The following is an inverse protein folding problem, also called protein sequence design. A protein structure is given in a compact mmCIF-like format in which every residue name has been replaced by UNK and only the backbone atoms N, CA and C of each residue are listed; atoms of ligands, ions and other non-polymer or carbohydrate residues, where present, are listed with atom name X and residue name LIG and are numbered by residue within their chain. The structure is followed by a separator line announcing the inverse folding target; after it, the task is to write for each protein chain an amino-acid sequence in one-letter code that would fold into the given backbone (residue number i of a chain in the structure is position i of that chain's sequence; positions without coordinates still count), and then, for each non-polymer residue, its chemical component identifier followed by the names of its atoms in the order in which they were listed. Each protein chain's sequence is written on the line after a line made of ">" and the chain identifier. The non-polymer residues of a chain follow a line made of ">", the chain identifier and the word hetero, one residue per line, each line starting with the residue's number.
data_IF_026548414548
#
_entry.id   IF_026548414548
#
_cell.length_a   1.000
_cell.length_b   1.000
_cell.length_c   1.000
_cell.angle_alpha   90.00
_cell.angle_beta   90.00
_cell.angle_gamma   90.00
#
_symmetry.space_group_name_H-M   'P 1'
#
loop_
_entity.id
_entity.type
_entity.pdbx_description
1 polymer ?
#
# COMPACT_ATOMS: atom_id res chain seq x y z
N UNK A 1 3.75 41.97 3.66
CA UNK A 1 2.27 42.51 3.69
C UNK A 1 2.49 41.87 5.35
N UNK A 2 1.26 43.38 5.66
CA UNK A 2 1.06 42.98 7.24
C UNK A 2 0.21 42.22 7.57
N UNK A 3 0.50 40.91 8.92
CA UNK A 3 0.08 40.37 9.23
C UNK A 3 -1.25 40.64 9.62
N UNK A 4 -1.87 40.05 9.29
CA UNK A 4 -3.89 40.05 9.99
C UNK A 4 -3.76 40.15 11.16
N UNK A 5 -4.34 40.89 11.76
CA UNK A 5 -4.62 40.91 13.01
C UNK A 5 -5.64 40.80 13.61
N UNK A 6 -5.97 39.41 14.46
CA UNK A 6 -7.33 38.56 14.17
C UNK A 6 -7.79 38.74 15.98
N UNK A 7 -8.59 39.34 15.86
CA UNK A 7 -9.37 39.74 17.23
C UNK A 7 -9.33 38.17 18.27
N UNK A 8 -8.99 38.34 19.83
CA UNK A 8 -8.90 37.51 20.90
C UNK A 8 -7.91 36.18 20.42
N UNK A 9 -6.92 36.70 19.23
CA UNK A 9 -5.51 35.85 18.84
C UNK A 9 -4.11 36.64 19.24
N UNK A 10 -3.35 35.89 20.10
CA UNK A 10 -2.08 36.38 19.55
C UNK A 10 -1.48 35.46 18.69
N UNK A 11 -0.59 36.22 17.45
CA UNK A 11 0.05 35.51 16.30
C UNK A 11 1.47 34.85 16.97
N UNK A 12 2.01 33.70 17.15
CA UNK A 12 3.00 32.89 17.52
C UNK A 12 4.31 33.13 15.98
N UNK A 13 3.75 32.00 15.47
CA UNK A 13 4.46 32.25 14.57
C UNK A 13 3.94 31.39 13.19
N UNK A 14 3.83 31.34 12.07
CA UNK A 14 3.66 31.11 10.69
C UNK A 14 4.41 29.20 10.54
N UNK A 15 3.61 28.42 10.80
CA UNK A 15 3.84 26.83 10.56
C UNK A 15 3.44 26.51 9.28
N UNK A 16 2.91 26.73 8.53
CA UNK A 16 2.05 26.36 7.07
C UNK A 16 2.40 27.40 5.87
N UNK A 17 2.20 27.36 5.19
CA UNK A 17 1.80 28.20 3.78
C UNK A 17 1.30 27.21 2.42
N UNK A 18 0.18 27.27 2.56
CA UNK A 18 -0.67 26.66 1.01
C UNK A 18 -0.97 27.88 -0.39
N UNK A 19 -1.49 27.40 -1.24
CA UNK A 19 -1.83 28.21 -2.38
C UNK A 19 -3.10 29.14 -2.15
N UNK A 20 -3.63 28.67 -1.16
CA UNK A 20 -5.38 29.28 -0.60
C UNK A 20 -5.22 30.27 0.74
N UNK A 21 -4.28 29.47 1.54
CA UNK A 21 -4.45 29.96 3.03
C UNK A 21 -2.66 29.53 3.72
N UNK A 22 -2.72 30.49 4.43
CA UNK A 22 -1.55 30.55 5.26
C UNK A 22 -1.82 29.66 7.04
N UNK A 23 -0.99 29.13 7.72
CA UNK A 23 -1.74 28.33 8.86
C UNK A 23 -0.38 29.24 9.83
N UNK A 24 -0.90 29.70 10.99
CA UNK A 24 -0.35 30.23 11.99
C UNK A 24 -0.13 29.14 13.53
N UNK A 25 0.81 28.89 14.50
CA UNK A 25 0.62 28.82 15.69
C UNK A 25 0.16 30.15 16.24
N UNK A 26 -1.03 30.21 17.51
CA UNK A 26 -1.54 31.31 17.62
C UNK A 26 -1.63 31.22 19.43
N UNK A 27 -1.98 31.73 20.32
CA UNK A 27 -2.40 31.70 21.83
C UNK A 27 -3.71 32.42 21.60
N UNK A 28 -4.81 31.51 21.61
CA UNK A 28 -6.15 31.85 22.31
C UNK A 28 -6.15 32.87 23.45
N UNK A 29 -6.08 34.04 23.58
CA UNK A 29 -5.99 35.13 24.64
C UNK A 29 -6.96 34.75 25.92
N UNK A 30 -7.97 34.18 25.56
CA UNK A 30 -9.17 34.56 26.20
C UNK A 30 -9.13 32.95 27.46
N UNK A 31 -8.14 31.92 26.64
CA UNK A 31 -8.29 30.91 27.10
C UNK A 31 -6.57 30.19 27.63
N UNK A 32 -5.97 31.02 27.22
CA UNK A 32 -4.07 30.99 27.76
C UNK A 32 -3.97 29.53 26.60
N UNK A 33 -4.05 29.12 25.56
CA UNK A 33 -3.66 27.56 25.01
C UNK A 33 -3.35 28.17 23.56
N UNK A 34 -2.78 27.26 23.17
CA UNK A 34 -2.29 27.01 21.59
C UNK A 34 -3.26 26.64 20.92
N UNK A 35 -3.27 27.43 19.63
CA UNK A 35 -3.98 26.98 18.88
C UNK A 35 -3.78 26.77 17.16
N UNK A 36 -3.83 25.90 16.52
CA UNK A 36 -3.36 26.35 14.63
C UNK A 36 -4.68 27.71 14.22
N UNK A 37 -4.18 28.72 13.65
CA UNK A 37 -4.87 29.43 13.33
C UNK A 37 -4.49 29.65 11.29
N UNK A 38 -6.04 29.12 10.85
CA UNK A 38 -5.53 29.26 9.34
C UNK A 38 -5.90 30.29 8.66
N UNK A 39 -5.72 30.93 8.20
CA UNK A 39 -6.10 32.28 7.74
C UNK A 39 -6.15 31.95 5.76
N UNK A 40 -7.40 31.99 5.55
CA UNK A 40 -7.56 32.25 3.95
C UNK A 40 -6.76 33.82 2.98
N UNK A 41 -5.79 33.23 2.38
CA UNK A 41 -5.10 34.00 1.65
C UNK A 41 -5.37 35.30 0.84
N UNK A 42 -6.82 34.82 -0.11
CA UNK A 42 -8.39 35.15 -0.81
C UNK A 42 -9.18 36.13 -0.27
N UNK A 43 -9.80 37.28 -0.68
CA UNK A 43 -10.65 37.79 -0.26
C UNK A 43 -11.89 36.90 -0.83
N UNK A 44 -12.38 36.45 -0.56
CA UNK A 44 -13.65 35.16 -0.99
C UNK A 44 -14.72 36.32 -1.66
N UNK A 45 -15.68 36.02 -2.19
CA UNK A 45 -17.04 36.73 -2.65
C UNK A 45 -17.47 36.26 -1.61
N UNK A 46 -18.87 37.16 -1.28
CA UNK A 46 -19.60 37.26 -0.10
C UNK A 46 -20.42 36.28 -0.24
N UNK A 47 -20.89 35.44 -1.23
CA UNK A 47 -21.95 34.66 -1.47
C UNK A 47 -21.08 32.98 -1.38
N UNK A 48 -19.99 33.26 -1.39
CA UNK A 48 -19.33 31.77 -1.39
C UNK A 48 -18.54 31.70 0.15
N UNK A 49 -18.75 32.78 0.59
CA UNK A 49 -18.04 33.17 2.61
C UNK A 49 -19.62 32.67 2.82
N UNK A 50 -20.63 32.56 2.40
CA UNK A 50 -21.78 32.41 3.21
C UNK A 50 -21.86 30.66 3.16
N UNK A 51 -21.93 30.01 1.93
CA UNK A 51 -21.76 28.53 1.90
C UNK A 51 -20.77 28.00 2.76
N UNK A 52 -19.63 28.69 2.60
CA UNK A 52 -18.10 28.05 3.47
C UNK A 52 -18.62 28.06 4.91
N UNK A 53 -19.22 29.11 5.35
CA UNK A 53 -19.49 28.96 7.29
C UNK A 53 -20.72 27.80 7.39
N UNK A 54 -21.45 27.63 6.61
CA UNK A 54 -22.58 26.73 6.54
C UNK A 54 -21.75 24.93 6.33
N UNK A 55 -20.99 24.90 5.55
CA UNK A 55 -20.12 23.62 5.73
C UNK A 55 -19.09 23.72 6.92
N UNK A 56 -18.29 24.43 7.21
CA UNK A 56 -17.41 24.93 8.07
C UNK A 56 -18.55 24.49 9.31
N UNK A 57 -19.47 25.22 9.84
CA UNK A 57 -20.38 24.69 10.82
C UNK A 57 -20.61 23.22 10.96
N UNK A 58 -20.47 22.20 10.21
CA UNK A 58 -20.87 20.90 9.75
C UNK A 58 -19.69 20.51 10.56
N UNK A 59 -18.47 20.57 9.69
CA UNK A 59 -17.32 20.02 10.56
C UNK A 59 -16.89 20.65 11.94
N UNK A 60 -17.46 22.13 12.29
CA UNK A 60 -17.54 22.59 14.11
C UNK A 60 -17.87 21.52 14.85
N UNK A 61 -18.96 20.51 14.01
CA UNK A 61 -19.79 20.25 14.59
C UNK A 61 -19.24 18.52 15.28
N UNK A 62 -18.21 17.86 14.50
CA UNK A 62 -18.01 16.71 14.49
C UNK A 62 -17.20 16.86 16.14
N UNK A 63 -17.09 16.06 16.83
CA UNK A 63 -16.37 15.37 17.77
C UNK A 63 -15.77 13.87 17.71
N UNK A 64 -14.58 14.04 17.38
CA UNK A 64 -13.91 12.86 17.28
C UNK A 64 -12.61 12.93 17.18
N UNK A 65 -12.27 11.25 18.24
CA UNK A 65 -10.78 11.61 18.74
C UNK A 65 -9.46 11.94 17.06
N UNK A 66 -9.83 11.27 16.37
CA UNK A 66 -8.83 11.13 15.19
C UNK A 66 -9.75 12.45 14.22
N UNK A 67 -10.37 13.28 14.85
CA UNK A 67 -10.44 15.00 13.89
C UNK A 67 -10.37 15.90 14.42
N UNK A 68 -9.26 16.80 13.94
CA UNK A 68 -8.97 17.58 14.54
C UNK A 68 -10.40 18.46 14.96
N UNK A 69 -10.21 19.09 16.28
CA UNK A 69 -12.03 19.74 16.59
C UNK A 69 -11.47 21.49 16.34
N UNK A 70 -12.18 21.77 15.86
CA UNK A 70 -12.35 23.75 15.54
C UNK A 70 -13.56 23.98 16.62
N UNK A 71 -12.68 25.13 17.23
CA UNK A 71 -13.20 25.89 18.07
C UNK A 71 -13.82 26.99 17.78
N UNK A 72 -13.01 27.81 16.77
CA UNK A 72 -13.68 28.90 16.03
C UNK A 72 -13.44 28.99 14.78
N UNK A 73 -14.49 30.01 14.33
CA UNK A 73 -14.35 30.28 12.58
C UNK A 73 -15.22 31.45 12.49
N UNK A 74 -14.33 32.52 12.19
CA UNK A 74 -15.08 34.13 11.97
C UNK A 74 -14.27 34.46 10.62
N UNK A 75 -14.62 36.08 10.70
CA UNK A 75 -14.13 36.56 9.39
C UNK A 75 -13.22 37.98 9.79
N UNK A 76 -12.33 38.09 8.97
CA UNK A 76 -11.59 39.81 9.88
C UNK A 76 -11.04 40.08 8.25
N UNK A 77 -11.25 41.73 7.97
CA UNK A 77 -11.06 42.22 6.78
C UNK A 77 -11.34 41.55 5.25
N UNK A 78 -12.24 41.38 5.51
CA UNK A 78 -13.17 40.15 4.45
C UNK A 78 -11.94 39.12 4.26
N UNK A 79 -11.13 38.30 5.22
CA UNK A 79 -10.24 37.24 5.42
C UNK A 79 -11.25 36.40 6.28
N UNK A 80 -11.07 35.15 5.70
CA UNK A 80 -12.19 34.00 6.67
C UNK A 80 -10.60 33.46 7.09
N UNK A 81 -11.11 33.21 8.99
CA UNK A 81 -10.00 32.56 9.83
C UNK A 81 -10.30 31.25 10.45
N UNK A 82 -10.18 29.99 10.65
CA UNK A 82 -10.49 29.02 11.15
C UNK A 82 -9.26 28.56 12.33
N UNK A 83 -9.93 28.62 13.86
CA UNK A 83 -9.16 28.61 14.45
C UNK A 83 -9.18 26.94 15.20
N UNK A 84 -8.32 26.07 15.45
CA UNK A 84 -8.48 24.69 15.70
C UNK A 84 -7.46 23.86 16.50
N UNK A 85 -7.32 23.25 16.92
CA UNK A 85 -6.48 22.47 17.48
C UNK A 85 -5.25 22.42 17.07
N UNK A 86 -3.89 22.74 17.97
CA UNK A 86 -2.69 22.73 17.42
C UNK A 86 -2.25 21.49 17.52
N UNK A 87 -1.52 20.45 16.61
CA UNK A 87 -0.89 19.33 16.43
C UNK A 87 0.37 19.17 16.42
N UNK A 88 1.32 19.28 17.78
CA UNK A 88 3.00 19.31 17.37
C UNK A 88 3.59 18.53 17.17
N UNK A 89 3.05 16.93 16.98
CA UNK A 89 4.06 15.79 16.40
C UNK A 89 3.82 16.27 14.83
N UNK A 90 3.50 17.03 14.45
CA UNK A 90 3.91 17.63 13.09
C UNK A 90 3.06 16.35 12.07
N UNK A 91 2.94 16.68 10.53
CA UNK A 91 2.11 15.70 9.64
C UNK A 91 2.85 14.34 8.88
N UNK A 92 2.19 13.67 8.37
CA UNK A 92 2.69 12.63 8.05
C UNK A 92 3.55 12.60 6.77
N UNK A 93 3.57 13.49 5.95
CA UNK A 93 4.21 13.73 4.42
C UNK A 93 5.82 14.04 5.65
N UNK A 94 5.81 14.92 6.58
CA UNK A 94 6.98 14.64 7.22
C UNK A 94 7.84 13.60 7.66
N UNK A 95 6.81 12.71 8.39
CA UNK A 95 7.06 11.83 9.00
C UNK A 95 7.52 10.43 7.91
N UNK A 96 7.12 10.28 6.76
CA UNK A 96 7.23 9.74 5.63
C UNK A 96 8.66 9.93 4.69
N UNK A 97 9.17 11.97 5.05
CA UNK A 97 10.42 12.11 4.57
C UNK A 97 11.59 11.91 5.83
N UNK A 98 11.61 11.66 6.78
CA UNK A 98 12.35 11.56 8.05
C UNK A 98 12.85 10.29 8.12
N UNK A 99 12.18 9.16 7.73
CA UNK A 99 11.85 7.25 7.63
C UNK A 99 11.40 7.13 6.07
N UNK A 100 12.65 6.27 5.90
CA UNK A 100 12.11 5.64 4.79
C UNK A 100 10.86 5.02 4.70
N UNK A 101 10.86 3.79 5.79
CA UNK A 101 9.29 3.32 5.63
C UNK A 101 8.95 2.81 7.44
N UNK A 102 7.85 3.58 7.76
CA UNK A 102 7.30 2.63 8.47
C UNK A 102 6.86 1.19 9.02
N UNK A 103 7.07 0.70 10.17
CA UNK A 103 6.67 -0.37 10.70
C UNK A 103 5.29 -0.61 10.14
N UNK A 104 4.94 -1.92 9.60
CA UNK A 104 4.01 -2.03 9.08
C UNK A 104 2.29 -2.03 10.25
N UNK A 105 2.90 -2.45 11.42
CA UNK A 105 1.61 -2.76 12.13
C UNK A 105 1.30 -1.06 12.79
N UNK A 106 2.61 0.37 12.57
CA UNK A 106 2.51 1.58 12.67
C UNK A 106 1.58 1.79 11.29
N UNK A 107 1.56 1.50 10.70
CA UNK A 107 0.88 1.85 9.47
C UNK A 107 -0.21 1.54 9.52
N UNK A 108 -0.71 0.23 9.66
CA UNK A 108 -2.11 -0.52 10.04
C UNK A 108 -2.71 0.67 11.15
N UNK A 109 -1.84 1.07 11.85
CA UNK A 109 -2.64 1.83 13.03
C UNK A 109 -3.27 3.38 12.55
N UNK A 110 -2.49 4.02 11.54
CA UNK A 110 -2.44 5.45 11.36
C UNK A 110 -3.88 4.78 10.21
N UNK A 111 -3.52 4.58 9.51
CA UNK A 111 -4.96 3.77 8.28
C UNK A 111 -6.24 3.75 9.43
N UNK A 112 -6.19 3.49 10.25
CA UNK A 112 -7.12 2.64 11.71
C UNK A 112 -7.89 3.71 11.86
N UNK A 113 -7.17 4.70 12.31
CA UNK A 113 -7.01 5.98 13.28
C UNK A 113 -7.85 6.70 11.84
N UNK A 114 -7.37 6.73 11.15
CA UNK A 114 -7.85 7.37 9.43
C UNK A 114 -9.48 7.52 9.14
N UNK A 115 -9.29 5.99 8.95
CA UNK A 115 -10.66 5.11 8.66
C UNK A 115 -11.82 5.37 9.86
N UNK A 116 -11.51 5.09 10.94
CA UNK A 116 -12.13 5.66 11.95
C UNK A 116 -12.72 7.31 11.94
N UNK A 117 -12.14 8.29 11.62
CA UNK A 117 -12.40 9.43 11.60
C UNK A 117 -13.27 9.55 9.85
N UNK A 118 -12.85 9.05 9.17
CA UNK A 118 -13.97 8.94 7.27
C UNK A 118 -14.90 8.06 8.30
N UNK A 119 -14.97 7.37 8.45
CA UNK A 119 -16.48 7.22 9.33
C UNK A 119 -17.08 7.68 9.77
N UNK A 120 -17.06 8.31 11.22
CA UNK A 120 -17.82 9.59 11.52
C UNK A 120 -18.03 10.85 10.98
N UNK A 121 -17.13 11.41 9.78
CA UNK A 121 -17.33 12.22 8.81
C UNK A 121 -18.48 11.93 7.67
N UNK A 122 -18.41 10.15 7.23
CA UNK A 122 -19.65 9.92 6.69
C UNK A 122 -20.47 10.14 7.05
N UNK A 123 -20.84 8.90 8.31
CA UNK A 123 -22.13 9.22 9.11
C UNK A 123 -22.91 10.51 9.27
N UNK A 124 -21.99 11.71 9.37
CA UNK A 124 -22.27 12.83 8.83
C UNK A 124 -23.11 13.67 7.86
N UNK A 125 -22.77 13.45 6.75
CA UNK A 125 -22.89 13.82 5.56
C UNK A 125 -21.73 14.58 4.52
N UNK A 126 -20.31 14.30 5.61
CA UNK A 126 -19.70 15.24 5.02
C UNK A 126 -17.98 13.77 4.18
N UNK A 127 -18.09 14.38 3.01
CA UNK A 127 -16.83 13.40 2.64
C UNK A 127 -15.81 14.57 2.38
N UNK A 128 -14.52 14.32 2.88
CA UNK A 128 -13.47 14.78 2.75
C UNK A 128 -12.67 15.41 1.51
N UNK A 129 -12.52 14.73 0.40
CA UNK A 129 -11.95 14.99 -0.53
C UNK A 129 -10.68 15.09 -1.17
N UNK A 130 -9.96 15.01 -0.19
CA UNK A 130 -8.62 15.47 0.08
C UNK A 130 -7.42 14.46 1.21
N UNK A 131 -7.70 12.78 1.02
CA UNK A 131 -6.90 11.74 1.61
C UNK A 131 -5.49 12.32 1.05
N UNK A 132 -4.34 12.76 1.90
CA UNK A 132 -3.06 13.16 1.55
C UNK A 132 -2.50 12.82 2.88
N UNK A 133 -0.79 12.66 3.22
CA UNK A 133 -0.19 13.07 4.09
C UNK A 133 0.18 14.22 4.62
N UNK A 134 0.02 15.37 4.12
CA UNK A 134 -0.36 16.80 4.83
C UNK A 134 -1.38 16.62 5.58
N UNK A 135 -2.74 16.29 5.33
CA UNK A 135 -3.85 16.89 6.27
C UNK A 135 -3.86 15.44 7.03
N UNK A 136 -2.75 14.77 7.98
CA UNK A 136 -2.96 13.59 8.73
C UNK A 136 -1.74 13.85 9.76
N UNK A 137 -2.41 14.54 10.56
CA UNK A 137 -1.78 15.41 11.96
C UNK A 137 -1.33 14.27 12.79
N UNK A 138 -0.35 14.57 14.04
CA UNK A 138 -0.07 13.71 14.95
C UNK A 138 -0.12 14.32 16.80
N UNK A 139 -0.24 13.92 17.45
CA UNK A 139 -0.27 14.28 18.96
C UNK A 139 0.94 14.77 19.24
N UNK A 140 0.91 15.38 20.14
CA UNK A 140 2.46 15.23 20.66
C UNK A 140 3.43 14.19 20.73
N UNK A 141 3.06 13.42 21.15
CA UNK A 141 3.79 11.63 21.40
C UNK A 141 3.89 10.91 20.06
N UNK A 142 3.05 11.42 19.49
CA UNK A 142 2.64 10.41 17.82
C UNK A 142 1.77 9.38 18.03
N UNK A 143 1.29 9.53 19.42
CA UNK A 143 0.51 7.80 19.43
C UNK A 143 -0.76 7.82 18.63
N UNK A 144 -1.33 9.12 18.08
CA UNK A 144 -2.39 8.99 17.42
C UNK A 144 -2.65 9.78 16.45
N UNK A 145 -2.82 9.52 14.87
CA UNK A 145 -3.23 10.30 13.74
C UNK A 145 -4.90 10.77 13.89
N UNK A 146 -4.34 12.11 13.50
CA UNK A 146 -5.88 13.31 13.37
C UNK A 146 -5.59 13.92 11.85
N UNK A 147 -7.25 13.73 11.31
CA UNK A 147 -7.56 14.22 10.34
C UNK A 147 -7.57 15.39 10.58
N UNK A 148 -7.69 16.10 9.17
CA UNK A 148 -7.14 17.87 9.46
C UNK A 148 -8.04 18.29 7.87
N UNK A 149 -8.50 19.51 7.95
CA UNK A 149 -8.72 20.15 6.43
C UNK A 149 -9.50 19.35 5.55
N UNK A 150 -10.48 19.21 6.31
CA UNK A 150 -11.90 18.45 5.61
C UNK A 150 -12.14 19.71 4.31
N UNK A 151 -12.88 19.02 3.45
CA UNK A 151 -12.29 19.88 2.08
C UNK A 151 -13.93 21.51 2.25
N UNK A 152 -14.04 22.07 2.98
CA UNK A 152 -14.49 23.29 3.27
C UNK A 152 -14.27 24.27 2.31
N UNK A 153 -13.30 24.23 1.82
CA UNK A 153 -12.79 25.34 0.71
C UNK A 153 -13.21 24.74 -0.83
N UNK A 154 -13.04 23.51 -1.02
CA UNK A 154 -13.22 23.05 -2.25
C UNK A 154 -14.21 22.92 -3.14
N UNK A 155 -15.83 22.78 -2.52
CA UNK A 155 -16.72 22.91 -2.79
C UNK A 155 -17.60 24.27 -4.12
N UNK A 156 -16.18 25.05 -3.18
CA UNK A 156 -16.77 26.64 -4.15
C UNK A 156 -15.57 27.33 -4.85
N UNK A 157 -14.79 26.34 -5.24
CA UNK A 157 -13.66 27.02 -6.34
C UNK A 157 -14.01 25.73 -7.55
N UNK A 158 -14.55 24.43 -7.27
CA UNK A 158 -14.87 23.57 -8.30
C UNK A 158 -15.97 24.15 -9.21
N UNK A 159 -16.90 25.07 -9.20
CA UNK A 159 -18.08 25.75 -9.85
C UNK A 159 -16.82 26.32 -10.96
N UNK A 160 -15.69 26.87 -10.94
CA UNK A 160 -14.94 27.53 -11.89
C UNK A 160 -13.75 26.77 -12.60
N UNK A 161 -13.17 25.47 -11.73
CA UNK A 161 -11.95 25.08 -11.92
C UNK A 161 -12.21 23.75 -12.42
N UNK A 162 -13.43 23.14 -12.56
CA UNK A 162 -13.32 21.69 -13.17
C UNK A 162 -13.27 22.05 -14.76
N UNK A 163 -13.33 22.83 -15.45
CA UNK A 163 -13.07 22.95 -16.64
C UNK A 163 -11.43 23.02 -17.35
N UNK A 164 -10.81 23.16 -16.87
CA UNK A 164 -9.01 23.48 -16.98
C UNK A 164 -8.70 22.12 -15.94
N UNK A 165 -8.71 21.08 -17.22
CA UNK A 165 -7.66 19.91 -16.76
C UNK A 165 -6.44 20.94 -16.93
N UNK A 166 -5.60 21.36 -16.10
CA UNK A 166 -4.12 22.08 -16.62
C UNK A 166 -3.49 22.92 -15.69
N UNK A 167 -5.17 23.56 -14.35
CA UNK A 167 -4.56 24.13 -13.55
C UNK A 167 -5.12 23.83 -12.01
N UNK A 168 -5.32 22.85 -11.68
CA UNK A 168 -4.93 22.25 -10.41
C UNK A 168 -4.05 22.77 -9.57
N UNK A 169 -4.11 23.45 -8.13
CA UNK A 169 -2.69 23.43 -7.88
C UNK A 169 -2.37 22.23 -6.45
N UNK A 170 -1.76 21.40 -7.82
CA UNK A 170 -1.53 20.17 -6.92
C UNK A 170 -1.32 18.92 -7.70
N UNK A 171 -0.48 17.85 -7.81
CA UNK A 171 -1.08 16.87 -8.78
C UNK A 171 -1.69 16.09 -8.27
N UNK A 172 -2.44 15.21 -8.39
CA UNK A 172 -3.28 14.74 -8.30
C UNK A 172 -3.28 13.12 -7.78
N UNK A 173 -2.49 12.99 -7.05
CA UNK A 173 -1.70 11.62 -6.52
C UNK A 173 -2.13 10.67 -5.55
N UNK A 174 -3.82 11.22 -5.26
CA UNK A 174 -4.66 10.41 -4.38
C UNK A 174 -5.98 10.68 -4.32
N UNK A 175 -5.97 11.13 -5.88
CA UNK A 175 -6.97 11.32 -6.20
C UNK A 175 -8.16 10.11 -6.49
N UNK A 176 -9.54 10.16 -6.56
CA UNK A 176 -10.27 9.26 -6.74
C UNK A 176 -10.79 8.76 -7.91
N UNK A 177 -10.83 7.85 -8.65
CA UNK A 177 -11.02 7.55 -10.50
C UNK A 177 -12.50 8.22 -10.71
N UNK A 178 -13.79 8.61 -9.48
CA UNK A 178 -14.48 9.64 -9.79
C UNK A 178 -14.14 10.75 -9.89
N UNK A 179 -13.26 11.29 -8.70
CA UNK A 179 -13.34 13.17 -8.44
C UNK A 179 -12.20 13.08 -10.32
N UNK A 180 -11.44 12.05 -10.64
CA UNK A 180 -10.49 12.69 -12.13
C UNK A 180 -11.75 12.65 -13.02
N UNK A 181 -12.66 12.14 -12.88
CA UNK A 181 -13.95 12.30 -14.01
C UNK A 181 -14.65 13.51 -13.57
N UNK A 182 -14.57 14.25 -12.65
CA UNK A 182 -15.58 14.90 -12.32
C UNK A 182 -16.90 14.79 -12.31
N UNK A 183 -17.44 12.88 -11.47
CA UNK A 183 -18.61 12.32 -10.87
C UNK A 183 -18.96 12.77 -10.16
N UNK A 184 -19.93 12.87 -9.60
CA UNK A 184 -20.50 12.88 -7.80
C UNK A 184 -19.73 12.13 -7.26
N UNK A 185 -19.23 12.25 -5.67
CA UNK A 185 -18.80 11.77 -4.73
C UNK A 185 -19.57 11.35 -3.47
N UNK A 186 -18.84 10.52 -3.50
CA UNK A 186 -19.35 10.07 -1.80
C UNK A 186 -18.58 9.29 -1.09
N UNK A 187 -18.47 9.14 0.01
CA UNK A 187 -17.38 8.44 0.96
C UNK A 187 -16.68 7.69 0.66
N UNK A 188 -16.73 6.97 -0.30
CA UNK A 188 -16.01 5.83 -0.86
C UNK A 188 -14.66 6.32 -1.70
N UNK A 189 -14.86 7.62 -2.55
CA UNK A 189 -13.76 8.21 -2.79
C UNK A 189 -12.66 8.24 -1.54
N UNK A 190 -12.77 9.12 -0.51
CA UNK A 190 -11.77 8.73 0.54
C UNK A 190 -11.12 7.66 0.74
N UNK A 191 -11.95 6.46 0.59
CA UNK A 191 -11.48 5.16 0.86
C UNK A 191 -11.24 4.38 -0.13
N UNK A 192 -10.78 5.14 -1.48
CA UNK A 192 -9.67 5.03 -2.41
C UNK A 192 -8.72 5.30 -1.98
N UNK A 193 -8.78 7.19 -1.79
CA UNK A 193 -7.56 7.92 -1.12
C UNK A 193 -6.48 7.25 -0.17
N UNK A 194 -7.30 6.64 0.63
CA UNK A 194 -6.59 5.98 1.59
C UNK A 194 -6.18 4.65 1.54
N UNK A 195 -6.52 4.30 0.61
CA UNK A 195 -6.11 2.72 -0.18
C UNK A 195 -4.61 3.05 -0.67
N UNK A 196 -4.66 4.42 -1.63
CA UNK A 196 -3.86 5.26 -2.13
C UNK A 196 -2.30 5.02 -1.30
N UNK A 197 -2.85 5.70 0.15
CA UNK A 197 -1.98 6.00 1.06
C UNK A 197 -1.61 4.99 1.90
N UNK A 198 -2.34 4.22 2.00
CA UNK A 198 -1.70 2.44 1.94
C UNK A 198 -0.84 2.11 1.69
N UNK A 199 -1.29 2.01 0.22
CA UNK A 199 -0.07 1.12 -0.93
C UNK A 199 1.68 2.23 -0.68
N UNK A 200 1.45 3.34 -0.41
CA UNK A 200 2.89 4.03 -0.06
C UNK A 200 3.14 4.29 1.00
N UNK A 201 2.29 3.66 1.96
CA UNK A 201 3.00 3.79 3.75
C UNK A 201 3.65 2.44 3.58
N UNK A 202 3.12 1.03 2.76
CA UNK A 202 3.76 -0.10 2.97
C UNK A 202 5.09 -0.53 1.58
N UNK A 203 4.71 0.60 0.55
CA UNK A 203 6.07 0.23 -0.42
C UNK A 203 6.89 1.42 -0.56
N UNK A 204 6.82 2.63 0.45
CA UNK A 204 7.50 3.70 0.28
C UNK A 204 7.51 4.74 -1.19
N UNK A 205 6.19 4.03 -2.09
CA UNK A 205 6.09 4.47 -3.37
C UNK A 205 4.96 4.75 -3.84
N UNK A 206 3.98 5.68 -4.46
CA UNK A 206 3.08 6.04 -5.15
C UNK A 206 2.57 4.84 -5.66
N UNK A 207 1.25 4.31 -5.87
CA UNK A 207 0.95 2.91 -6.90
C UNK A 207 0.86 3.92 -8.38
N UNK A 208 1.19 5.02 -9.06
CA UNK A 208 1.15 5.32 -9.97
C UNK A 208 2.72 6.44 -10.01
N UNK A 209 2.96 6.61 -10.67
CA UNK A 209 3.81 7.46 -11.40
C UNK A 209 3.83 7.64 -13.00
N UNK A 210 3.54 8.94 -12.89
CA UNK A 210 3.14 9.72 -14.26
C UNK A 210 4.35 10.96 -14.98
N UNK A 211 4.56 11.31 -16.23
CA UNK A 211 5.21 12.78 -16.29
C UNK A 211 4.57 14.17 -16.11
N UNK A 212 3.03 14.01 -16.02
CA UNK A 212 2.10 15.00 -15.67
C UNK A 212 1.29 14.73 -15.12
N UNK A 213 0.26 16.01 -14.82
CA UNK A 213 -0.83 15.40 -13.91
C UNK A 213 -1.91 14.98 -14.20
N UNK A 214 -2.20 15.42 -15.97
CA UNK A 214 -3.09 14.68 -16.60
C UNK A 214 -3.30 13.28 -16.75
N UNK A 215 -2.00 12.50 -17.24
CA UNK A 215 -1.59 11.17 -17.11
C UNK A 215 -1.79 10.37 -15.34
N UNK A 216 -1.52 10.96 -14.79
CA UNK A 216 -1.88 10.47 -13.37
C UNK A 216 -3.25 10.52 -13.13
N UNK A 217 -4.37 11.44 -13.56
CA UNK A 217 -5.30 11.35 -12.88
C UNK A 217 -6.01 10.18 -13.96
N UNK A 218 -5.45 10.23 -15.32
CA UNK A 218 -5.99 8.81 -16.58
C UNK A 218 -5.51 7.80 -15.27
N UNK A 219 -3.92 7.46 -15.18
CA UNK A 219 -3.22 6.42 -14.31
C UNK A 219 -4.34 5.84 -13.21
N UNK A 220 -5.27 6.58 -12.41
CA UNK A 220 -6.08 5.96 -11.33
C UNK A 220 -7.34 5.77 -12.20
N UNK A 221 -7.63 6.50 -12.99
CA UNK A 221 -9.10 5.26 -13.80
C UNK A 221 -8.73 4.11 -14.69
N UNK A 222 -7.78 4.05 -15.22
CA UNK A 222 -7.23 2.89 -16.02
C UNK A 222 -6.50 2.18 -15.83
N UNK A 223 -5.58 2.38 -14.60
CA UNK A 223 -4.51 0.77 -14.63
C UNK A 223 -4.87 0.66 -13.28
N UNK A 224 -5.01 -0.87 -13.41
CA UNK A 224 -5.00 -1.90 -11.93
C UNK A 224 -4.57 -1.39 -10.61
N UNK A 225 -5.08 -1.49 -9.64
CA UNK A 225 -4.63 -1.23 -8.79
C UNK A 225 -2.73 -2.50 -8.48
N UNK A 226 -1.88 -1.98 -7.92
CA UNK A 226 -0.71 -2.70 -8.00
C UNK A 226 -0.67 -3.51 -7.01
N UNK A 227 0.06 -4.58 -7.73
CA UNK A 227 0.86 -5.79 -6.91
C UNK A 227 1.58 -5.56 -5.71
N UNK A 228 1.32 -5.94 -4.90
CA UNK A 228 2.33 -5.40 -3.48
C UNK A 228 3.29 -6.92 -3.68
N UNK A 229 4.72 -6.66 -2.92
CA UNK A 229 5.58 -7.60 -2.91
C UNK A 229 5.38 -8.65 -2.08
N UNK A 230 5.80 -9.69 -2.53
CA UNK A 230 5.49 -10.68 -1.89
C UNK A 230 5.22 -11.06 -0.32
N UNK A 231 6.32 -10.22 0.58
CA UNK A 231 6.41 -9.83 1.69
C UNK A 231 5.30 -9.48 2.18
N UNK A 232 4.35 -8.61 1.48
CA UNK A 232 3.00 -7.67 1.22
C UNK A 232 1.79 -8.13 0.82
N UNK A 233 2.37 -9.39 0.52
CA UNK A 233 1.32 -9.92 0.04
C UNK A 233 -0.10 -10.26 0.95
N UNK A 234 -0.01 -10.30 2.15
CA UNK A 234 -1.32 -10.47 2.88
C UNK A 234 -2.28 -8.98 2.98
N UNK A 235 -1.79 -7.99 2.78
CA UNK A 235 -2.40 -6.91 2.32
C UNK A 235 -2.61 -6.79 0.95
N UNK A 236 -2.89 -7.70 0.26
CA UNK A 236 -3.24 -7.63 -1.30
C UNK A 236 -4.52 -7.07 -1.34
N UNK A 237 -5.45 -7.97 -0.75
CA UNK A 237 -7.11 -7.90 -0.88
C UNK A 237 -7.42 -5.96 -0.58
N UNK A 238 -6.56 -5.79 0.50
CA UNK A 238 -6.99 -4.70 1.15
C UNK A 238 -6.84 -3.63 0.04
N UNK A 239 -5.44 -3.64 -0.48
CA UNK A 239 -5.13 -2.51 -1.26
C UNK A 239 -6.18 -2.30 -2.97
N UNK A 240 -6.58 -3.66 -3.24
CA UNK A 240 -7.41 -4.27 -4.16
C UNK A 240 -8.34 -3.83 -3.88
N UNK A 241 -9.37 -4.06 -2.70
CA UNK A 241 -10.87 -3.44 -2.28
C UNK A 241 -10.70 -2.10 -2.30
N UNK A 242 -9.87 -1.44 -1.65
CA UNK A 242 -9.72 -0.10 -1.60
C UNK A 242 -9.40 0.80 -2.83
N UNK A 243 -8.57 0.43 -3.93
CA UNK A 243 -8.75 0.97 -4.59
C UNK A 243 -9.27 0.08 -6.21
N UNK A 244 -10.56 -0.37 -5.60
CA UNK A 244 -10.94 -1.12 -6.64
C UNK A 244 -11.89 0.46 -7.58
N UNK A 245 -12.05 0.33 -8.73
CA UNK A 245 -12.24 0.95 -9.91
C UNK A 245 -13.70 1.84 -9.87
N UNK A 246 -14.55 0.38 -9.63
CA UNK A 246 -16.02 1.03 -9.26
C UNK A 246 -16.08 1.36 -8.29
N UNK A 247 -16.84 2.61 -7.07
CA UNK A 247 -17.24 2.86 -5.81
C UNK A 247 -18.05 1.66 -5.43
N UNK A 248 -18.84 0.64 -6.04
CA UNK A 248 -19.71 -0.49 -5.51
C UNK A 248 -18.45 -1.50 -5.10
N UNK A 249 -17.58 -1.60 -5.52
CA UNK A 249 -16.39 -2.77 -5.47
C UNK A 249 -15.63 -2.65 -4.10
N UNK A 250 -15.80 -1.42 -3.92
CA UNK A 250 -14.83 -0.94 -2.53
C UNK A 250 -15.53 -1.28 -0.84
N UNK A 251 -14.66 -0.73 -0.34
CA UNK A 251 -15.46 -1.07 1.46
C UNK A 251 -16.54 0.45 0.93
N UNK A 252 -18.11 -0.16 1.84
CA UNK A 252 -19.29 0.45 1.74
C UNK A 252 -18.72 1.63 2.75
N UNK A 253 -17.71 1.88 3.98
CA UNK A 253 -17.81 2.63 4.83
C UNK A 253 -16.31 2.84 5.53
N UNK A 254 -15.98 2.76 6.18
CA UNK A 254 -14.72 2.71 7.42
C UNK A 254 -14.46 1.92 8.13
N UNK A 255 -16.04 1.54 8.61
CA UNK A 255 -16.15 0.46 9.73
C UNK A 255 -15.68 -1.14 8.86
N UNK A 256 -16.46 -1.40 7.58
CA UNK A 256 -15.86 -2.09 6.66
C UNK A 256 -14.56 -2.65 6.55
N UNK A 257 -14.28 -1.56 6.04
CA UNK A 257 -12.33 -1.62 6.16
C UNK A 257 -11.51 -1.72 7.66
N UNK A 258 -11.92 -1.26 8.46
CA UNK A 258 -11.11 -1.44 9.82
C UNK A 258 -11.29 -3.42 10.08
N UNK A 259 -12.91 -3.91 9.86
CA UNK A 259 -13.07 -5.14 9.92
C UNK A 259 -12.37 -5.72 9.63
N UNK A 260 -12.33 -5.64 8.20
CA UNK A 260 -11.29 -5.82 6.66
C UNK A 260 -9.81 -6.25 7.76
N UNK A 261 -8.98 -4.74 7.77
CA UNK A 261 -8.00 -5.18 8.38
C UNK A 261 -7.75 -5.68 9.52
N UNK A 262 -8.95 -6.08 10.69
CA UNK A 262 -8.72 -6.67 11.59
C UNK A 262 -8.54 -8.47 11.07
N UNK A 263 -9.27 -8.48 10.48
CA UNK A 263 -9.38 -10.02 9.66
C UNK A 263 -8.06 -10.45 9.21
N UNK A 264 -7.17 -9.64 8.49
CA UNK A 264 -5.91 -9.85 8.33
C UNK A 264 -4.81 -9.77 8.90
N UNK A 265 -5.22 -9.14 10.36
CA UNK A 265 -4.13 -9.18 11.20
C UNK A 265 -4.00 -9.91 12.47
N UNK A 266 -5.20 -10.45 12.83
CA UNK A 266 -5.19 -11.46 13.40
C UNK A 266 -5.25 -12.80 13.26
N UNK A 267 -4.23 -13.70 13.59
CA UNK A 267 -4.06 -15.05 13.02
C UNK A 267 -5.12 -15.89 13.29
N UNK A 268 -5.72 -16.22 12.09
CA UNK A 268 -6.99 -16.98 11.86
C UNK A 268 -6.79 -18.10 13.29
N UNK A 269 -7.09 -18.17 13.85
CA UNK A 269 -7.52 -19.54 14.61
C UNK A 269 -8.59 -19.95 13.77
N UNK A 270 -7.81 -21.01 13.28
CA UNK A 270 -8.58 -22.34 12.44
C UNK A 270 -8.91 -22.89 13.73
N UNK A 271 -10.44 -23.26 13.21
CA UNK A 271 -11.08 -24.18 14.23
C UNK A 271 -10.99 -25.61 14.16
N UNK A 272 -10.04 -26.37 15.08
CA UNK A 272 -9.89 -27.53 14.92
C UNK A 272 -10.35 -28.39 13.80
N UNK A 273 -9.01 -28.71 12.80
CA UNK A 273 -9.22 -29.88 12.09
C UNK A 273 -9.04 -31.05 12.34
N UNK A 274 -10.44 -32.45 12.15
CA UNK A 274 -10.60 -33.37 13.12
C UNK A 274 -9.09 -33.88 12.34
N UNK A 275 -8.71 -35.05 14.11
CA UNK A 275 -7.46 -35.35 13.85
C UNK A 275 -7.39 -35.88 12.64
N UNK A 276 -5.99 -36.28 11.94
CA UNK A 276 -5.80 -37.71 11.01
C UNK A 276 -5.18 -38.49 11.71
N UNK A 277 -6.26 -39.45 10.50
CA UNK A 277 -6.17 -41.34 10.48
C UNK A 277 -4.47 -41.58 10.91
N UNK A 278 -3.95 -42.04 11.54
CA UNK A 278 -2.23 -42.16 11.08
C UNK A 278 -2.36 -43.31 10.34
N UNK A 279 -1.67 -42.96 9.21
CA UNK A 279 -0.93 -43.90 7.94
C UNK A 279 -0.55 -43.28 6.85
N UNK A 280 0.40 -42.08 7.03
CA UNK A 280 1.16 -41.41 6.26
C UNK A 280 2.80 -41.92 7.04
N UNK A 281 3.69 -42.41 6.20
CA UNK A 281 4.73 -42.28 7.33
C UNK A 281 5.51 -41.09 7.50
N UNK A 282 6.56 -40.67 8.58
CA UNK A 282 6.43 -39.52 8.89
C UNK A 282 7.99 -38.89 8.17
N UNK A 283 7.50 -37.22 7.94
CA UNK A 283 8.25 -36.36 7.03
C UNK A 283 9.64 -36.47 8.02
N UNK A 284 10.41 -36.41 7.47
CA UNK A 284 12.09 -36.23 7.66
C UNK A 284 12.46 -35.17 8.23
N UNK A 285 13.47 -34.59 9.16
CA UNK A 285 14.05 -34.06 9.61
C UNK A 285 14.97 -32.77 8.77
N UNK A 286 15.45 -31.89 9.51
CA UNK A 286 15.95 -30.69 8.54
C UNK A 286 16.79 -30.56 8.30
N UNK A 287 18.31 -31.81 8.50
CA UNK A 287 19.65 -32.37 7.82
C UNK A 287 19.39 -32.54 6.78
N UNK A 288 18.36 -32.53 5.86
CA UNK A 288 17.95 -33.55 4.33
C UNK A 288 19.14 -33.15 3.37
N UNK A 289 19.97 -33.57 3.16
CA UNK A 289 21.03 -33.80 1.84
C UNK A 289 19.74 -33.49 0.92
N UNK A 290 20.42 -33.19 -0.13
CA UNK A 290 19.25 -32.40 -1.97
C UNK A 290 20.20 -34.29 -2.33
N UNK A 291 18.80 -34.83 -2.30
CA UNK A 291 18.16 -35.94 -3.01
C UNK A 291 18.59 -36.57 -4.77
N UNK A 292 18.74 -37.05 -4.75
CA UNK A 292 19.02 -37.29 -6.31
C UNK A 292 18.96 -39.13 -6.89
N UNK A 293 17.70 -39.12 -7.53
CA UNK A 293 17.44 -40.51 -8.29
C UNK A 293 17.22 -40.12 -9.79
N UNK A 294 18.26 -41.46 -10.15
CA UNK A 294 17.93 -41.66 -12.11
C UNK A 294 17.18 -42.37 -12.13
N UNK A 295 16.10 -42.26 -13.01
CA UNK A 295 15.05 -43.36 -13.93
C UNK A 295 15.25 -43.45 -15.27
N UNK A 296 14.77 -44.83 -15.83
CA UNK A 296 14.86 -44.96 -17.02
C UNK A 296 13.90 -45.47 -17.75
N UNK A 297 12.94 -44.91 -18.47
CA UNK A 297 11.76 -44.86 -19.06
C UNK A 297 11.60 -45.32 -20.10
N UNK A 298 10.74 -46.43 -20.98
CA UNK A 298 10.50 -46.33 -21.97
C UNK A 298 11.01 -47.46 -23.01
N UNK A 299 11.14 -47.73 -24.27
CA UNK A 299 12.20 -48.87 -24.73
C UNK A 299 13.36 -48.57 -24.97
N UNK A 300 14.59 -49.70 -25.45
CA UNK A 300 15.62 -49.41 -25.39
C UNK A 300 15.87 -48.23 -26.94
N UNK A 301 15.15 -48.39 -28.05
CA UNK A 301 15.07 -47.25 -28.78
C UNK A 301 14.17 -45.84 -28.63
N UNK A 302 13.88 -45.86 -27.49
CA UNK A 302 12.83 -44.48 -27.01
C UNK A 302 13.27 -44.00 -25.49
N UNK A 303 14.95 -44.58 -25.22
CA UNK A 303 14.86 -44.35 -23.58
C UNK A 303 14.80 -42.96 -23.45
N UNK A 304 13.85 -42.27 -22.25
CA UNK A 304 14.24 -41.47 -21.64
C UNK A 304 14.88 -41.45 -20.15
N UNK A 305 15.93 -40.88 -19.68
CA UNK A 305 16.54 -40.11 -18.65
C UNK A 305 15.69 -39.18 -18.04
N UNK A 306 15.68 -39.77 -16.78
CA UNK A 306 14.57 -39.16 -15.85
C UNK A 306 15.59 -38.87 -14.70
N UNK A 307 16.15 -37.47 -14.33
CA UNK A 307 16.93 -37.06 -12.79
C UNK A 307 15.82 -35.96 -12.35
N UNK A 308 15.61 -36.78 -10.89
CA UNK A 308 14.54 -36.53 -9.91
C UNK A 308 15.35 -36.00 -8.68
N UNK A 309 15.34 -34.27 -8.55
CA UNK A 309 16.02 -34.59 -7.48
C UNK A 309 15.38 -33.28 -6.54
N UNK A 310 15.68 -33.83 -5.22
CA UNK A 310 14.52 -32.65 -4.16
C UNK A 310 15.35 -32.55 -3.25
N UNK A 311 15.00 -31.52 -2.72
CA UNK A 311 15.71 -30.68 -1.58
C UNK A 311 14.70 -29.66 -0.77
N UNK A 312 15.31 -29.35 0.13
CA UNK A 312 14.87 -28.39 1.09
C UNK A 312 15.41 -27.56 1.23
N UNK A 313 15.11 -26.33 1.51
CA UNK A 313 15.38 -24.69 1.70
C UNK A 313 14.86 -24.18 2.64
N UNK A 314 15.52 -23.80 3.84
CA UNK A 314 15.02 -23.31 5.06
C UNK A 314 15.87 -21.52 5.16
N UNK A 315 17.09 -21.27 4.53
CA UNK A 315 17.73 -20.00 3.94
C UNK A 315 18.25 -19.77 2.59
N UNK A 316 18.63 -18.45 2.04
CA UNK A 316 19.08 -18.48 0.81
C UNK A 316 20.78 -19.03 0.61
N UNK A 317 21.29 -19.04 1.99
CA UNK A 317 22.79 -19.64 1.54
C UNK A 317 22.40 -21.37 1.48
N UNK A 318 21.62 -21.79 1.80
CA UNK A 318 21.46 -23.20 2.37
C UNK A 318 20.65 -23.10 1.09
N UNK A 319 20.07 -22.64 0.01
CA UNK A 319 19.68 -22.91 -1.18
C UNK A 319 20.84 -23.12 -2.39
N UNK A 320 21.62 -21.77 -2.16
CA UNK A 320 22.72 -21.69 -2.71
C UNK A 320 23.72 -22.62 -2.50
N UNK A 321 24.13 -23.31 -1.32
CA UNK A 321 24.95 -24.59 -1.28
C UNK A 321 24.15 -25.41 -2.22
N UNK A 322 23.25 -25.71 -2.19
CA UNK A 322 22.12 -27.04 -2.95
C UNK A 322 22.60 -26.70 -4.59
N UNK A 323 22.19 -25.47 -5.13
CA UNK A 323 22.86 -25.17 -6.35
C UNK A 323 24.19 -25.69 -7.15
N UNK A 324 24.95 -25.17 -6.14
CA UNK A 324 26.43 -25.94 -6.03
C UNK A 324 26.59 -27.22 -6.82
N UNK A 325 26.24 -27.72 -5.75
CA UNK A 325 25.63 -29.41 -5.79
C UNK A 325 25.28 -29.93 -7.15
N UNK A 326 23.73 -29.56 -7.22
CA UNK A 326 23.08 -29.40 -8.55
C UNK A 326 24.12 -29.63 -9.75
N UNK A 327 24.73 -28.13 -9.90
CA UNK A 327 25.82 -28.22 -11.08
C UNK A 327 26.80 -29.26 -11.33
N UNK A 328 27.67 -29.37 -10.18
CA UNK A 328 28.53 -30.26 -10.14
C UNK A 328 27.82 -31.64 -10.27
N UNK A 329 27.18 -32.06 -10.09
CA UNK A 329 26.25 -33.48 -10.25
C UNK A 329 25.99 -33.49 -12.31
N UNK A 330 25.26 -32.40 -12.30
CA UNK A 330 24.76 -32.59 -13.80
C UNK A 330 25.96 -31.88 -14.57
N UNK A 331 27.26 -31.90 -14.55
CA UNK A 331 28.81 -31.36 -15.26
C UNK A 331 28.77 -33.19 -15.39
N UNK A 332 28.70 -34.05 -14.82
CA UNK A 332 29.05 -35.14 -14.76
C UNK A 332 28.40 -36.04 -15.56
N UNK A 333 26.96 -36.00 -15.08
CA UNK A 333 25.24 -36.46 -16.19
C UNK A 333 25.80 -36.10 -17.72
N UNK A 334 26.60 -35.48 -18.02
CA UNK A 334 26.76 -34.53 -19.56
C UNK A 334 26.82 -35.77 -20.47
N UNK A 335 27.70 -36.48 -19.72
CA UNK A 335 28.79 -37.40 -21.12
C UNK A 335 28.31 -38.00 -21.95
N UNK A 336 26.92 -38.47 -21.78
CA UNK A 336 25.93 -39.18 -23.39
C UNK A 336 25.02 -38.55 -24.12
N UNK A 337 25.66 -37.57 -25.06
CA UNK A 337 25.06 -36.64 -25.97
C UNK A 337 23.60 -36.60 -26.51
N UNK A 338 23.42 -38.20 -26.80
CA UNK A 338 22.42 -38.70 -28.08
C UNK A 338 21.01 -39.40 -27.30
N UNK A 339 20.81 -38.85 -26.33
CA UNK A 339 19.47 -39.05 -25.39
C UNK A 339 18.77 -38.40 -25.15
N UNK A 340 17.12 -38.38 -25.04
CA UNK A 340 16.29 -37.37 -23.97
C UNK A 340 16.27 -37.12 -22.64
N UNK A 341 16.83 -36.55 -22.20
CA UNK A 341 16.48 -36.16 -20.91
C UNK A 341 15.69 -35.08 -20.34
N UNK A 342 15.43 -35.29 -19.16
CA UNK A 342 14.33 -34.75 -18.47
C UNK A 342 14.72 -34.91 -16.70
N UNK A 343 14.46 -33.37 -16.26
CA UNK A 343 15.02 -32.95 -14.85
C UNK A 343 13.62 -32.22 -14.18
N UNK A 344 13.44 -33.40 -13.30
CA UNK A 344 12.90 -32.85 -12.22
C UNK A 344 12.88 -32.29 -11.30
N UNK A 345 12.98 -31.00 -10.64
CA UNK A 345 13.59 -30.46 -9.58
C UNK A 345 12.41 -30.24 -8.54
N UNK A 346 12.47 -30.97 -7.62
CA UNK A 346 11.53 -30.52 -6.06
C UNK A 346 11.81 -29.69 -5.58
N UNK A 347 11.03 -28.45 -5.38
CA UNK A 347 12.50 -27.84 -4.13
C UNK A 347 10.82 -27.03 -2.76
N UNK A 348 11.06 -27.40 -2.03
CA UNK A 348 10.75 -27.42 -0.48
C UNK A 348 11.12 -26.07 0.01
N UNK A 349 10.93 -24.66 0.19
CA UNK A 349 11.35 -24.25 0.69
C UNK A 349 10.82 -23.13 1.92
N UNK A 350 11.26 -22.48 2.63
CA UNK A 350 10.16 -21.45 3.59
C UNK A 350 9.63 -20.36 2.89
N UNK A 351 8.44 -19.62 2.66
CA UNK A 351 7.86 -18.96 2.66
C UNK A 351 8.76 -17.41 2.13
N UNK A 352 9.47 -17.16 2.80
CA UNK A 352 10.08 -15.86 2.82
C UNK A 352 11.19 -15.81 1.61
N UNK A 353 12.16 -16.98 1.48
CA UNK A 353 13.29 -17.49 0.46
C UNK A 353 12.63 -17.48 -1.06
N UNK A 354 11.81 -18.12 -1.00
CA UNK A 354 10.85 -18.67 -2.34
C UNK A 354 11.37 -17.58 -3.16
N UNK A 355 10.67 -16.58 -3.37
CA UNK A 355 10.94 -15.56 -4.77
C UNK A 355 12.99 -14.82 -4.98
N UNK A 356 13.02 -15.67 -4.09
CA UNK A 356 14.41 -15.10 -3.78
C UNK A 356 15.18 -16.39 -5.01
N UNK A 357 14.55 -17.87 -4.75
CA UNK A 357 14.90 -18.99 -5.14
C UNK A 357 13.99 -19.08 -6.68
N UNK A 358 13.04 -18.22 -7.08
CA UNK A 358 12.76 -18.08 -8.41
C UNK A 358 13.64 -17.55 -9.18
N UNK A 359 13.62 -15.95 -8.36
CA UNK A 359 14.68 -15.59 -9.41
C UNK A 359 16.38 -15.87 -9.10
N UNK A 360 16.91 -16.58 -8.25
CA UNK A 360 18.14 -17.29 -8.65
C UNK A 360 18.20 -18.43 -10.09
N UNK A 361 17.28 -19.14 -9.93
CA UNK A 361 16.66 -20.16 -10.63
C UNK A 361 16.57 -19.64 -12.64
N UNK A 362 16.17 -18.55 -11.88
CA UNK A 362 15.48 -17.27 -13.57
C UNK A 362 17.28 -17.07 -13.97
N UNK A 363 18.16 -16.75 -13.75
CA UNK A 363 19.36 -16.20 -13.22
C UNK A 363 20.45 -17.20 -13.84
N UNK A 364 20.22 -18.27 -12.76
CA UNK A 364 20.86 -19.34 -13.28
C UNK A 364 20.89 -20.23 -15.15
N UNK A 365 19.35 -19.72 -15.12
CA UNK A 365 19.09 -20.41 -16.21
C UNK A 365 19.42 -19.55 -17.83
N UNK A 366 20.01 -18.41 -17.66
CA UNK A 366 21.04 -17.39 -18.46
C UNK A 366 22.25 -17.52 -18.13
N UNK A 367 22.53 -18.20 -16.82
CA UNK A 367 24.49 -18.50 -17.26
C UNK A 367 24.51 -19.72 -17.73
N UNK A 368 26.33 -19.21 -18.31
CA UNK A 368 26.72 -20.58 -18.61
C UNK A 368 27.21 -21.70 -17.92
N UNK A 369 26.52 -22.39 -16.91
CA UNK A 369 26.57 -23.25 -16.17
C UNK A 369 26.34 -25.07 -16.29
N UNK A 370 26.11 -25.47 -15.68
CA UNK A 370 26.07 -26.93 -15.93
C UNK A 370 24.39 -26.72 -15.90
N UNK A 371 24.03 -26.48 -14.92
CA UNK A 371 22.36 -26.12 -14.76
C UNK A 371 21.51 -25.39 -15.53
N UNK A 372 22.27 -24.20 -16.12
CA UNK A 372 21.78 -23.50 -17.02
C UNK A 372 22.07 -23.77 -18.48
N UNK A 373 22.75 -24.09 -19.02
CA UNK A 373 23.05 -25.38 -20.50
C UNK A 373 21.72 -26.29 -20.34
N UNK A 374 21.86 -27.04 -19.29
CA UNK A 374 20.88 -27.96 -18.97
C UNK A 374 19.19 -27.68 -19.11
N UNK A 375 19.00 -26.86 -18.89
CA UNK A 375 17.73 -25.79 -18.66
C UNK A 375 17.02 -24.78 -19.87
N UNK A 376 18.60 -24.92 -20.40
CA UNK A 376 18.06 -24.63 -22.09
C UNK A 376 17.97 -25.87 -22.88
N UNK A 377 18.25 -26.80 -23.07
CA UNK A 377 18.46 -27.62 -24.24
C UNK A 377 17.09 -28.67 -23.55
N UNK A 378 17.35 -29.20 -22.71
CA UNK A 378 16.39 -30.43 -22.08
C UNK A 378 14.81 -29.59 -21.19
N UNK A 379 14.04 -30.44 -21.08
CA UNK A 379 12.65 -30.64 -20.63
C UNK A 379 12.66 -30.27 -18.58
N UNK A 380 12.57 -29.22 -18.02
CA UNK A 380 12.45 -29.08 -17.22
C UNK A 380 11.14 -28.69 -16.40
N UNK A 381 11.23 -29.79 -15.79
CA UNK A 381 9.89 -29.84 -14.51
C UNK A 381 10.02 -29.29 -12.87
N UNK A 382 9.72 -27.68 -12.55
CA UNK A 382 10.13 -27.34 -11.23
C UNK A 382 8.85 -27.42 -10.48
N UNK A 383 8.79 -28.22 -9.67
CA UNK A 383 8.12 -27.96 -7.93
C UNK A 383 8.49 -27.61 -7.14
N UNK A 384 8.02 -26.04 -6.89
CA UNK A 384 8.30 -25.32 -5.94
C UNK A 384 6.89 -25.30 -4.97
N UNK A 385 7.36 -25.63 -3.66
CA UNK A 385 6.37 -25.99 -2.25
C UNK A 385 6.67 -25.46 -1.27
N UNK A 386 5.48 -24.62 -0.32
CA UNK A 386 6.01 -24.10 0.86
C UNK A 386 6.32 -25.51 1.54
N UNK A 387 6.98 -24.97 3.01
CA UNK A 387 7.34 -25.50 4.14
C UNK A 387 6.01 -26.88 4.86
N UNK A 388 4.79 -26.28 4.28
CA UNK A 388 3.24 -26.74 4.08
C UNK A 388 2.68 -27.72 3.30
N UNK A 389 3.69 -28.05 2.12
CA UNK A 389 3.15 -29.40 0.98
C UNK A 389 2.34 -28.45 -0.07
N UNK A 390 2.05 -27.45 -0.05
CA UNK A 390 1.31 -26.25 -1.05
C UNK A 390 2.25 -26.06 -2.13
N UNK A 391 1.63 -26.14 -3.09
CA UNK A 391 2.12 -26.12 -4.55
C UNK A 391 1.96 -24.74 -5.12
N UNK A 392 3.39 -24.36 -5.22
CA UNK A 392 3.48 -22.48 -5.49
C UNK A 392 3.51 -22.18 -6.76
N UNK A 393 4.53 -22.89 -7.93
CA UNK A 393 4.75 -22.56 -9.35
C UNK A 393 4.56 -24.76 -9.83
N UNK A 394 4.45 -24.77 -11.19
CA UNK A 394 4.77 -26.10 -11.94
C UNK A 394 5.28 -25.58 -13.38
N UNK A 395 6.45 -26.28 -13.51
CA UNK A 395 7.05 -26.46 -14.93
C UNK A 395 7.64 -24.80 -15.60
N UNK A 396 8.76 -25.47 -16.46
CA UNK A 396 9.31 -24.47 -16.78
C UNK A 396 9.43 -24.82 -18.35
N UNK A 397 9.03 -24.38 -19.65
CA UNK A 397 9.36 -25.17 -20.56
C UNK A 397 10.45 -24.85 -21.31
N UNK A 398 11.15 -25.48 -22.25
CA UNK A 398 13.15 -25.34 -22.47
C UNK A 398 12.11 -23.68 -23.95
N UNK A 399 13.45 -23.15 -23.64
CA UNK A 399 13.78 -22.14 -24.46
C UNK A 399 13.95 -22.85 -25.79
N UNK A 400 12.74 -23.43 -26.62
CA UNK A 400 13.24 -23.45 -28.03
C UNK A 400 13.05 -22.88 -29.28
N UNK A 401 14.06 -22.90 -29.84
CA UNK A 401 13.64 -22.45 -31.19
C UNK A 401 13.48 -23.55 -31.93
#
# INVERSE_FOLDING_TARGET
>A
MSLVAIPGYRLIKKIGSGGMADVYLAEQIALGRNVALKVMTTRTDPEKVKRFFQEARLVARMHHPNIVAVHDIGEVDGSIFIAMDYMPGGNLSELLKQQSLLPVERTLQIIHDIALALQHAHENGIVHRDIKPDNILFNQDRSRAVLTDFGIARDQLANNELTQVGTTVGTPKYMSPEQARGKPLDGRSDLYSLGVLLYQMLTGSLPYHAPDALTLALAHIQKPPPVLPSSLARFQALVDKSMAKQPDERFVDGNAMITFMRSISEPKEQPASPKPHNDFPPLPSPDKECHFEEQINGPWYARQYILQISLFADDIENFQRHLTKIQEYLSSWRSNKQRRKILHLHITAHPWIQGRIQELLHASRQENTALGTFMQKHEVFLQLMDDRGVLLEHSWQPLTK
#
